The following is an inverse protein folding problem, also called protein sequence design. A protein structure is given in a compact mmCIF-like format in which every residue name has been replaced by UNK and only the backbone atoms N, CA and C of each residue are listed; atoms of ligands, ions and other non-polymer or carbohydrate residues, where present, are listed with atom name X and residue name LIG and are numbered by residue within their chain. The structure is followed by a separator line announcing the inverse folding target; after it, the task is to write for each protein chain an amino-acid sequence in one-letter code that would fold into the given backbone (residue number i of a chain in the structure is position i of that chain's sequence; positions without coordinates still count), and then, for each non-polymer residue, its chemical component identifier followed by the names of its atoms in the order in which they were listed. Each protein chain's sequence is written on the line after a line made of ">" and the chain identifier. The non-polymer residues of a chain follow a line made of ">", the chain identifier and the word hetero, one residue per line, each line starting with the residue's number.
data_IF_356188287574
#
_entry.id   IF_356188287574
#
_cell.length_a   1.000
_cell.length_b   1.000
_cell.length_c   1.000
_cell.angle_alpha   90.00
_cell.angle_beta   90.00
_cell.angle_gamma   90.00
#
_symmetry.space_group_name_H-M   'P 1'
#
loop_
_entity.id
_entity.type
_entity.pdbx_description
1 polymer ?
#
# COMPACT_ATOMS: atom_id res chain seq x y z
N UNK A 1 24.27 9.83 2.65
CA UNK A 1 24.09 10.45 3.80
C UNK A 1 22.96 10.61 4.40
N UNK A 2 22.64 10.50 5.72
CA UNK A 2 21.43 11.10 6.24
C UNK A 2 20.86 12.54 5.35
N UNK A 3 21.66 13.68 5.26
CA UNK A 3 21.47 14.77 4.79
C UNK A 3 20.93 15.24 3.56
N UNK A 4 21.58 13.54 2.82
CA UNK A 4 21.02 13.80 1.17
C UNK A 4 19.41 13.14 1.04
N UNK A 5 19.22 12.76 2.29
CA UNK A 5 17.50 12.40 2.03
C UNK A 5 16.69 13.31 2.38
N UNK A 6 16.99 14.77 2.66
CA UNK A 6 16.24 15.72 3.23
C UNK A 6 16.21 17.31 2.48
N UNK A 7 15.40 17.76 1.73
CA UNK A 7 15.36 18.38 0.76
C UNK A 7 14.91 20.23 1.62
N UNK A 8 15.92 21.15 1.71
CA UNK A 8 15.39 22.27 2.45
C UNK A 8 14.47 22.88 1.44
N UNK A 9 13.17 23.18 2.18
CA UNK A 9 12.21 24.00 1.67
C UNK A 9 12.65 25.53 2.28
N UNK A 10 11.10 26.22 1.73
CA UNK A 10 11.05 27.45 2.61
C UNK A 10 10.45 27.62 3.41
N UNK A 11 10.43 28.39 4.26
CA UNK A 11 9.97 28.55 5.75
C UNK A 11 9.81 27.29 6.66
N UNK A 12 10.77 26.92 6.82
CA UNK A 12 11.80 25.97 7.75
C UNK A 12 10.85 24.84 7.39
N UNK A 13 10.04 24.25 5.96
CA UNK A 13 9.20 23.49 5.90
C UNK A 13 10.93 22.13 5.05
N UNK A 14 10.49 21.12 5.23
CA UNK A 14 11.78 19.87 4.98
C UNK A 14 11.31 19.12 4.57
N UNK A 15 11.68 18.34 3.35
CA UNK A 15 10.82 17.48 2.43
C UNK A 15 11.75 16.26 2.26
N UNK A 16 10.96 15.01 2.15
CA UNK A 16 12.34 13.95 1.75
C UNK A 16 12.62 13.56 0.20
N UNK A 17 13.67 13.58 0.17
CA UNK A 17 14.25 13.88 -1.41
C UNK A 17 13.83 12.48 -2.16
N UNK A 18 13.19 11.13 -1.15
CA UNK A 18 12.84 10.10 -2.34
C UNK A 18 11.51 10.59 -3.16
N UNK A 19 11.02 11.62 -3.02
CA UNK A 19 9.96 12.22 -3.01
C UNK A 19 9.98 13.19 -4.34
N UNK A 20 11.02 13.70 -4.73
CA UNK A 20 11.62 15.07 -5.63
C UNK A 20 11.27 14.38 -7.31
N UNK A 21 11.85 12.88 -7.82
CA UNK A 21 11.83 12.56 -8.92
C UNK A 21 10.44 12.15 -9.44
N UNK A 22 9.84 12.11 -8.48
CA UNK A 22 7.90 11.98 -8.54
C UNK A 22 7.49 13.36 -9.04
N UNK A 23 7.19 14.30 -7.70
CA UNK A 23 7.40 15.63 -8.01
C UNK A 23 7.49 16.54 -9.24
N UNK A 24 8.65 15.79 -9.86
CA UNK A 24 8.72 16.63 -10.74
C UNK A 24 8.90 15.67 -12.16
N UNK A 25 7.86 14.70 -12.40
CA UNK A 25 7.84 14.09 -13.20
C UNK A 25 8.88 13.40 -14.22
N UNK A 26 10.08 13.22 -13.50
CA UNK A 26 11.31 12.37 -14.19
C UNK A 26 11.03 11.09 -14.06
N UNK A 27 10.46 10.32 -13.47
CA UNK A 27 10.62 8.77 -12.68
C UNK A 27 8.75 8.40 -12.91
N UNK A 28 8.23 8.65 -13.70
CA UNK A 28 6.85 7.93 -14.22
C UNK A 28 7.03 6.98 -14.61
N UNK A 29 5.86 6.37 -13.92
CA UNK A 29 5.69 4.52 -14.17
C UNK A 29 5.76 4.51 -15.94
N UNK A 30 6.21 3.63 -16.52
CA UNK A 30 5.85 3.39 -17.94
C UNK A 30 4.19 2.93 -17.76
N UNK A 31 3.41 2.52 -19.42
CA UNK A 31 2.72 1.87 -19.32
C UNK A 31 2.32 0.47 -18.81
N UNK A 32 3.25 -0.54 -18.93
CA UNK A 32 4.31 -1.88 -18.42
C UNK A 32 3.64 -1.75 -17.11
N UNK A 33 4.47 -0.94 -16.19
CA UNK A 33 4.45 -0.84 -15.04
C UNK A 33 3.15 -0.10 -14.51
N UNK A 34 2.53 0.70 -14.63
CA UNK A 34 1.05 1.07 -14.39
C UNK A 34 -0.17 -0.13 -14.82
N UNK A 35 0.24 -0.98 -15.94
CA UNK A 35 -0.45 -1.72 -16.11
C UNK A 35 -0.40 -2.83 -14.86
N UNK A 36 1.19 -3.11 -14.45
CA UNK A 36 1.50 -4.61 -13.60
C UNK A 36 1.11 -3.76 -12.62
N UNK A 37 0.95 -3.01 -12.04
CA UNK A 37 0.11 -2.06 -10.65
C UNK A 37 -0.98 -2.10 -10.68
N UNK A 38 -1.90 -2.29 -11.31
CA UNK A 38 -3.32 -2.30 -11.65
C UNK A 38 -3.94 -3.50 -11.39
N UNK A 39 -2.64 -4.74 -12.57
CA UNK A 39 -3.34 -5.57 -12.55
C UNK A 39 -3.36 -6.66 -10.98
N UNK A 40 -2.15 -6.26 -10.56
CA UNK A 40 -1.65 -6.72 -9.01
C UNK A 40 -2.49 -6.51 -7.80
N UNK A 41 -3.34 -4.75 -8.11
CA UNK A 41 -4.06 -4.47 -7.39
C UNK A 41 -5.40 -5.56 -7.43
N UNK A 42 -5.84 -5.52 -8.61
CA UNK A 42 -7.32 -6.18 -8.96
C UNK A 42 -6.93 -7.93 -8.32
N UNK A 43 -5.73 -8.52 -8.69
CA UNK A 43 -5.75 -9.75 -7.94
C UNK A 43 -5.87 -9.65 -6.55
N UNK A 44 -5.42 -8.71 -5.81
CA UNK A 44 -5.81 -8.84 -4.10
C UNK A 44 -7.35 -7.90 -3.97
N UNK A 45 -7.42 -7.44 -4.76
CA UNK A 45 -9.26 -6.75 -4.50
C UNK A 45 -9.94 -7.80 -4.73
N UNK A 46 -10.11 -8.30 -5.58
CA UNK A 46 -10.73 -10.00 -6.32
C UNK A 46 -10.61 -11.03 -5.19
N UNK A 47 -9.04 -11.69 -4.62
CA UNK A 47 -9.10 -12.03 -3.67
C UNK A 47 -9.89 -11.91 -2.19
N UNK A 48 -9.83 -10.51 -1.91
CA UNK A 48 -10.41 -10.35 -0.67
C UNK A 48 -11.91 -10.83 -0.95
N UNK A 49 -12.40 -10.01 -2.02
CA UNK A 49 -13.80 -9.88 -2.53
C UNK A 49 -14.27 -11.22 -2.49
N UNK A 50 -13.48 -12.27 -3.28
CA UNK A 50 -13.79 -13.89 -3.03
C UNK A 50 -14.15 -14.34 -1.46
N UNK A 51 -12.98 -13.63 -0.83
CA UNK A 51 -13.66 -14.32 0.55
C UNK A 51 -14.15 -13.59 1.60
N UNK A 52 -15.08 -12.50 0.63
CA UNK A 52 -16.55 -12.21 1.48
C UNK A 52 -15.88 -10.49 1.63
N UNK A 53 -15.38 -10.22 2.12
CA UNK A 53 -14.55 -8.72 2.48
C UNK A 53 -14.52 -7.87 1.65
N UNK A 54 -15.23 -6.27 1.92
CA UNK A 54 -15.06 -5.72 0.68
C UNK A 54 -13.44 -4.71 1.25
N UNK A 55 -12.96 -4.59 0.02
CA UNK A 55 -11.67 -4.03 -0.19
C UNK A 55 -11.31 -2.64 -0.52
N UNK A 56 -10.56 -1.87 0.38
CA UNK A 56 -10.02 -0.30 -0.21
C UNK A 56 -8.81 -0.48 -0.30
N UNK A 57 -8.21 0.98 -1.15
CA UNK A 57 -6.63 1.07 -1.36
C UNK A 57 -7.13 2.91 -0.91
N UNK A 58 -5.88 2.99 -0.11
CA UNK A 58 -5.82 4.42 0.00
C UNK A 58 -4.64 4.65 -0.09
N UNK A 59 -4.32 5.83 -0.59
CA UNK A 59 -3.07 6.15 -0.51
C UNK A 59 -2.59 7.88 -0.13
N UNK A 60 -2.14 7.60 1.26
CA UNK A 60 -1.33 8.82 1.75
C UNK A 60 -0.63 10.04 0.41
N UNK A 61 -1.37 10.58 0.30
CA UNK A 61 -0.05 11.82 -0.90
C UNK A 61 1.56 12.32 -0.20
N UNK A 62 1.88 12.61 -1.51
CA UNK A 62 3.15 13.26 -0.80
C UNK A 62 3.32 14.74 0.00
N UNK A 63 4.04 14.86 0.44
CA UNK A 63 3.56 16.34 0.95
C UNK A 63 4.17 17.11 0.02
N UNK A 64 5.17 16.81 -0.58
CA UNK A 64 5.36 17.92 -2.20
C UNK A 64 4.43 17.92 -2.81
N UNK A 65 3.64 17.17 -3.30
CA UNK A 65 2.63 17.11 -4.25
C UNK A 65 0.70 18.06 -3.43
N UNK A 66 1.18 18.13 -2.52
CA UNK A 66 -0.02 19.12 -1.54
C UNK A 66 0.92 20.79 -1.48
N UNK A 67 1.75 20.85 -0.78
CA UNK A 67 2.61 22.04 -0.02
C UNK A 67 3.64 22.15 -0.85
N UNK A 68 3.63 21.99 -2.57
CA UNK A 68 4.51 22.70 -3.34
C UNK A 68 4.83 24.19 -3.12
N UNK A 69 4.36 24.97 -2.98
CA UNK A 69 4.46 26.52 -2.77
C UNK A 69 5.75 26.53 -1.71
N UNK A 70 6.25 25.50 -0.68
CA UNK A 70 7.43 25.68 0.34
C UNK A 70 8.66 25.32 -0.28
N UNK A 71 8.19 24.24 -1.67
CA UNK A 71 9.52 23.72 -2.38
C UNK A 71 10.68 24.43 -2.63
N UNK A 72 11.73 24.50 -2.92
CA UNK A 72 13.09 25.32 -3.21
C UNK A 72 12.70 25.53 -4.78
N UNK A 73 12.97 27.07 -5.27
CA UNK A 73 12.41 27.11 -6.73
C UNK A 73 13.41 26.15 -8.02
N UNK A 74 14.22 25.60 -7.66
CA UNK A 74 14.91 24.77 -8.64
C UNK A 74 14.31 23.77 -8.61
N UNK A 75 13.52 23.56 -7.76
CA UNK A 75 12.30 21.92 -8.10
C UNK A 75 11.23 22.31 -8.81
N UNK A 76 11.30 21.95 -10.39
CA UNK A 76 10.11 22.39 -10.70
C UNK A 76 8.90 21.65 -10.89
N UNK A 77 7.32 21.64 -10.47
CA UNK A 77 6.65 20.67 -10.79
C UNK A 77 6.67 20.19 -12.13
N UNK A 78 6.55 18.71 -11.83
CA UNK A 78 6.13 18.36 -13.34
C UNK A 78 4.78 18.19 -13.90
N UNK A 79 4.07 18.29 -14.44
CA UNK A 79 2.63 18.37 -15.18
C UNK A 79 2.03 16.80 -15.02
N UNK A 80 2.65 15.89 -14.81
CA UNK A 80 2.32 14.36 -14.18
C UNK A 80 2.67 14.01 -12.91
N UNK A 81 2.35 13.31 -12.42
CA UNK A 81 2.91 12.50 -11.06
C UNK A 81 2.36 10.89 -11.03
N UNK A 82 2.70 9.84 -10.57
CA UNK A 82 2.35 8.36 -10.66
C UNK A 82 1.24 8.51 -10.36
N UNK A 83 0.84 9.04 -8.77
CA UNK A 83 -0.35 8.71 -8.32
C UNK A 83 -1.38 9.42 -9.13
N UNK A 84 -1.28 10.77 -9.83
CA UNK A 84 -2.15 11.68 -10.99
C UNK A 84 -2.54 10.42 -11.81
N UNK A 85 -1.53 9.82 -12.58
CA UNK A 85 -1.84 9.02 -13.82
C UNK A 85 -2.55 7.68 -13.32
N UNK A 86 -2.44 6.89 -11.84
CA UNK A 86 -2.62 5.84 -11.89
C UNK A 86 -4.42 6.33 -10.52
N UNK A 87 -4.64 7.44 -10.47
CA UNK A 87 -5.95 7.35 -9.84
C UNK A 87 -6.93 7.77 -10.90
N UNK A 88 -6.48 8.02 -12.41
CA UNK A 88 -7.42 8.40 -13.33
C UNK A 88 -7.72 6.59 -13.69
N UNK A 89 -6.63 6.05 -13.80
CA UNK A 89 -6.75 4.71 -13.98
C UNK A 89 -7.86 3.52 -12.52
N UNK A 90 -7.60 3.67 -11.99
CA UNK A 90 -8.43 3.22 -10.31
C UNK A 90 -9.55 3.20 -10.77
N UNK A 91 -10.10 4.23 -11.26
CA UNK A 91 -11.69 3.98 -11.36
C UNK A 91 -12.29 3.59 -12.89
N UNK A 92 -11.56 3.47 -13.54
CA UNK A 92 -11.56 2.56 -15.18
C UNK A 92 -11.46 1.35 -14.87
N UNK A 93 -10.34 0.36 -14.08
CA UNK A 93 -10.47 -0.38 -13.49
C UNK A 93 -10.95 -1.18 -12.40
N UNK A 94 -11.85 -0.47 -12.14
CA UNK A 94 -12.96 -0.86 -11.62
C UNK A 94 -11.80 -1.07 -9.56
N UNK A 95 -10.86 -0.28 -9.12
CA UNK A 95 -10.13 -0.70 -8.36
C UNK A 95 -11.41 0.17 -6.89
N UNK A 96 -11.44 0.04 -6.08
CA UNK A 96 -12.15 0.53 -4.85
C UNK A 96 -10.97 1.84 -3.74
N UNK A 97 -11.00 2.79 -4.76
CA UNK A 97 -10.27 3.64 -4.19
C UNK A 97 -10.41 4.78 -3.89
N UNK A 98 -9.71 5.50 -2.68
CA UNK A 98 -10.54 6.60 -2.07
C UNK A 98 -9.81 7.72 -1.89
N UNK A 99 -9.79 8.68 -2.72
CA UNK A 99 -9.31 9.45 -3.11
C UNK A 99 -8.40 10.51 -1.83
N UNK A 100 -7.60 10.25 -1.14
CA UNK A 100 -7.14 11.55 -0.08
C UNK A 100 -6.55 12.30 -0.58
N UNK A 101 -5.75 12.63 -2.07
CA UNK A 101 -5.22 13.73 -2.69
C UNK A 101 -5.78 14.45 -2.86
N UNK A 102 -7.57 14.49 -3.53
CA UNK A 102 -8.51 15.36 -3.79
C UNK A 102 -9.21 15.81 -2.33
N UNK A 103 -9.55 15.35 -1.51
CA UNK A 103 -9.68 15.23 -0.10
C UNK A 103 -8.74 15.97 0.61
N UNK A 104 -7.76 16.07 0.48
CA UNK A 104 -6.55 16.58 1.66
C UNK A 104 -6.28 18.12 0.71
N UNK A 105 -6.39 18.46 -1.10
CA UNK A 105 -6.09 19.75 -1.64
C UNK A 105 -7.42 20.88 -1.47
N UNK A 106 -8.55 20.05 -0.89
CA UNK A 106 -9.52 20.65 -0.61
C UNK A 106 -9.70 21.72 1.04
N UNK A 107 -8.39 21.21 1.58
CA UNK A 107 -8.48 21.60 3.08
C UNK A 107 -7.51 23.23 3.27
N UNK A 108 -7.73 24.30 3.96
CA UNK A 108 -7.33 25.50 4.41
C UNK A 108 -5.95 25.18 5.10
N UNK A 109 -6.63 24.07 6.39
CA UNK A 109 -5.63 23.82 7.17
C UNK A 109 -4.03 22.62 6.89
N UNK A 110 -2.83 23.41 7.33
CA UNK A 110 -1.99 22.61 7.27
C UNK A 110 -2.33 21.11 7.99
N UNK A 111 -2.37 19.81 7.26
CA UNK A 111 -2.30 18.53 7.76
C UNK A 111 -0.93 17.72 7.52
N UNK A 112 -0.26 18.16 7.51
CA UNK A 112 1.80 17.75 7.50
C UNK A 112 1.69 18.22 8.20
N UNK A 113 2.73 17.67 9.15
CA UNK A 113 3.66 18.73 9.89
C UNK A 113 5.37 19.44 8.64
N UNK A 114 5.77 19.98 9.58
CA UNK A 114 6.39 20.93 8.47
C UNK A 114 8.06 20.04 8.16
N UNK A 115 8.29 19.22 9.33
CA UNK A 115 9.74 18.74 9.59
C UNK A 115 9.74 17.72 9.70
N UNK A 116 8.71 16.93 9.23
CA UNK A 116 8.34 15.55 9.24
C UNK A 116 7.57 14.76 7.54
N UNK A 117 7.78 13.76 6.96
CA UNK A 117 7.26 13.19 5.98
C UNK A 117 6.10 12.84 6.26
N UNK A 118 5.27 12.87 7.21
CA UNK A 118 3.74 12.50 8.18
C UNK A 118 3.32 13.39 8.08
N UNK A 119 1.72 12.98 7.47
CA UNK A 119 0.66 13.89 7.83
C UNK A 119 0.84 14.21 9.42
N UNK A 120 0.24 15.39 10.15
CA UNK A 120 -0.11 14.97 11.75
C UNK A 120 -1.72 15.12 11.60
N UNK A 121 -1.99 14.62 12.97
CA UNK A 121 -3.06 13.83 13.65
C UNK A 121 -4.37 14.65 13.18
N UNK A 122 -4.65 15.71 12.69
CA UNK A 122 -5.68 16.09 11.56
C UNK A 122 -5.80 15.66 10.65
N UNK A 123 -4.45 15.23 10.03
CA UNK A 123 -4.54 14.75 8.20
C UNK A 123 -4.83 13.57 8.46
N UNK A 124 -4.28 12.84 10.14
CA UNK A 124 -4.81 11.07 9.90
C UNK A 124 -6.66 11.01 10.33
N UNK A 125 -7.02 11.94 10.54
CA UNK A 125 -8.57 12.64 11.21
C UNK A 125 -9.25 12.40 9.72
N UNK A 126 -8.46 13.29 8.72
CA UNK A 126 -9.12 13.50 7.43
C UNK A 126 -8.94 12.30 6.82
N UNK A 127 -7.93 11.15 7.05
CA UNK A 127 -7.97 9.96 5.97
C UNK A 127 -8.72 9.22 6.54
N UNK A 128 -8.83 8.89 8.14
CA UNK A 128 -10.22 8.63 9.00
C UNK A 128 -11.39 8.07 8.57
N UNK A 129 -11.88 9.43 8.18
CA UNK A 129 -13.49 10.20 8.05
C UNK A 129 -13.20 9.65 6.27
N UNK A 130 -12.70 9.82 5.51
CA UNK A 130 -12.85 9.28 4.00
C UNK A 130 -12.77 7.80 4.05
N UNK A 131 -12.41 7.05 4.88
CA UNK A 131 -12.56 5.41 5.24
C UNK A 131 -13.49 5.05 5.80
N UNK A 132 -14.07 5.59 6.48
CA UNK A 132 -15.07 5.73 7.32
C UNK A 132 -16.61 5.57 6.85
N UNK A 133 -16.63 7.08 5.92
CA UNK A 133 -17.72 7.42 4.81
C UNK A 133 -17.91 6.03 3.68
N UNK A 134 -16.49 5.63 2.71
CA UNK A 134 -16.67 4.55 2.34
C UNK A 134 -17.30 2.97 2.45
N UNK A 135 -16.60 3.00 4.09
CA UNK A 135 -17.23 1.58 4.71
C UNK A 135 -18.53 1.78 4.88
N UNK A 136 -19.08 2.73 4.85
CA UNK A 136 -20.79 3.03 5.39
C UNK A 136 -20.69 2.71 6.96
N UNK A 137 -19.52 3.37 7.78
CA UNK A 137 -19.38 3.65 9.26
C UNK A 137 -19.60 4.96 9.39
N UNK A 138 -20.12 5.61 10.90
CA UNK A 138 -19.95 6.82 11.49
C UNK A 138 -18.72 7.22 11.40
N UNK A 139 -18.90 8.35 10.92
CA UNK A 139 -17.51 9.25 10.56
C UNK A 139 -17.33 10.75 11.67
N UNK A 140 -18.71 10.58 12.88
CA UNK A 140 -18.83 11.95 13.50
C UNK A 140 -17.63 11.79 14.81
N UNK A 141 -17.18 10.48 14.94
CA UNK A 141 -17.13 10.01 16.17
C UNK A 141 -16.01 11.36 16.74
N UNK A 142 -14.93 11.93 15.86
CA UNK A 142 -13.83 13.16 16.00
C UNK A 142 -14.42 14.21 15.89
N UNK A 143 -15.38 14.41 15.32
CA UNK A 143 -15.39 15.93 14.79
C UNK A 143 -15.60 16.90 15.52
N UNK A 144 -16.50 16.77 16.56
CA UNK A 144 -16.93 17.57 17.46
C UNK A 144 -15.94 17.43 18.99
N UNK A 145 -15.05 16.28 18.94
CA UNK A 145 -14.51 15.66 20.35
C UNK A 145 -13.62 16.80 20.62
N UNK A 146 -13.60 17.18 21.70
CA UNK A 146 -12.09 17.61 22.37
C UNK A 146 -10.89 17.20 22.22
N UNK A 147 -10.18 17.83 21.74
CA UNK A 147 -8.62 17.64 21.48
C UNK A 147 -7.35 18.77 22.12
N UNK A 148 -6.37 18.06 23.05
CA UNK A 148 -5.19 19.13 23.34
C UNK A 148 -4.49 19.14 21.89
N UNK A 149 -3.84 19.90 22.37
CA UNK A 149 -2.73 21.20 21.45
C UNK A 149 -1.38 20.91 22.36
N UNK A 150 -0.66 19.78 21.70
CA UNK A 150 0.89 20.07 22.25
C UNK A 150 2.21 19.85 21.75
N UNK A 151 2.98 20.63 21.84
CA UNK A 151 4.03 20.91 20.94
C UNK A 151 5.18 19.72 21.68
N UNK A 152 5.35 18.82 21.17
CA UNK A 152 5.73 17.21 21.60
C UNK A 152 6.67 16.83 20.24
N UNK A 153 5.88 16.86 19.30
CA UNK A 153 5.98 16.04 17.51
C UNK A 153 7.72 16.14 17.46
N UNK A 154 8.98 15.29 17.21
CA UNK A 154 9.75 15.09 16.56
C UNK A 154 9.84 15.08 15.24
N UNK A 155 9.86 15.73 14.12
CA UNK A 155 9.87 15.18 12.76
C UNK A 155 11.01 14.37 12.23
N UNK A 156 10.70 12.77 11.63
CA UNK A 156 11.93 12.46 11.02
C UNK A 156 12.87 13.09 10.21
N UNK A 157 12.59 14.13 9.04
CA UNK A 157 13.55 14.71 8.44
C UNK A 157 14.40 15.64 9.19
N UNK A 158 13.87 16.34 10.63
CA UNK A 158 14.28 17.18 11.28
C UNK A 158 15.79 16.51 12.01
N UNK A 159 15.13 15.46 12.51
CA UNK A 159 16.07 14.16 13.28
C UNK A 159 17.44 13.76 12.39
N UNK A 160 17.12 13.63 10.79
CA UNK A 160 18.05 13.68 9.87
C UNK A 160 18.99 14.34 10.10
N UNK A 161 18.65 15.85 10.10
CA UNK A 161 19.38 16.76 9.80
C UNK A 161 19.71 17.34 11.02
N UNK A 162 19.39 17.52 11.93
CA UNK A 162 19.57 17.86 13.25
C UNK A 162 19.45 17.08 14.77
N UNK A 163 20.19 15.79 14.70
CA UNK A 163 19.61 14.97 15.72
C UNK A 163 20.01 15.62 16.96
N UNK A 164 20.74 16.83 17.37
CA UNK A 164 20.58 17.11 18.44
C UNK A 164 20.17 18.61 18.76
N UNK A 165 19.31 18.68 17.62
CA UNK A 165 18.68 20.50 18.09
C UNK A 165 17.55 20.28 17.30
N UNK A 166 16.62 18.88 17.51
CA UNK A 166 15.37 18.81 16.82
C UNK A 166 14.52 19.89 17.30
N UNK A 167 13.73 20.49 16.33
CA UNK A 167 12.31 21.53 16.86
C UNK A 167 11.33 20.80 17.29
N UNK A 168 10.76 21.00 18.20
CA UNK A 168 9.01 20.48 18.38
C UNK A 168 7.81 21.69 17.50
N UNK A 169 7.32 20.29 17.15
CA UNK A 169 6.07 20.37 16.14
C UNK A 169 4.64 20.55 16.98
N UNK A 170 3.59 21.53 16.77
CA UNK A 170 2.77 21.08 17.62
C UNK A 170 1.68 19.21 16.67
N UNK A 171 1.09 19.03 17.61
CA UNK A 171 0.13 17.94 17.43
C UNK A 171 -0.93 17.90 18.28
N UNK A 172 -1.86 16.95 17.29
CA UNK A 172 -3.26 17.04 17.89
C UNK A 172 -3.66 15.82 18.43
N UNK A 173 -4.04 15.98 20.08
CA UNK A 173 -4.60 14.56 20.75
C UNK A 173 -5.87 14.41 20.88
N UNK A 174 -6.41 13.64 20.33
CA UNK A 174 -8.25 13.08 20.71
C UNK A 174 -8.21 11.81 21.64
N UNK A 175 -9.25 12.03 22.82
CA UNK A 175 -9.11 10.72 23.24
C UNK A 175 -9.65 9.44 22.53
N UNK A 176 -8.55 8.69 21.90
CA UNK A 176 -8.70 7.70 21.14
C UNK A 176 -8.68 6.14 22.25
N UNK A 177 -7.66 6.18 23.19
CA UNK A 177 -7.67 5.37 23.94
C UNK A 177 -9.20 4.85 24.85
N UNK A 178 -9.48 5.39 24.95
CA UNK A 178 -10.86 4.89 25.42
C UNK A 178 -11.57 4.08 24.44
N UNK A 179 -11.64 4.26 23.18
CA UNK A 179 -12.74 3.44 22.22
C UNK A 179 -12.16 2.20 22.19
N UNK A 180 -11.02 1.48 22.27
CA UNK A 180 -10.39 0.43 22.09
C UNK A 180 -9.02 -0.28 22.76
N UNK A 181 -8.91 -1.51 23.14
CA UNK A 181 -7.93 -1.95 23.70
C UNK A 181 -6.97 -3.13 22.55
N UNK A 182 -5.78 -2.82 23.29
CA UNK A 182 -4.91 -3.82 22.59
C UNK A 182 -5.19 -5.29 23.54
N UNK A 183 -5.57 -6.13 22.18
CA UNK A 183 -5.13 -7.39 22.33
C UNK A 183 -4.18 -8.47 22.62
N UNK A 184 -3.09 -7.96 21.37
CA UNK A 184 -2.08 -8.65 21.91
C UNK A 184 -0.56 -7.52 22.55
N UNK A 185 0.39 -7.61 23.22
CA UNK A 185 1.06 -7.13 23.53
C UNK A 185 2.05 -6.16 22.48
N UNK A 186 1.88 -4.77 22.70
CA UNK A 186 2.35 -3.84 22.03
C UNK A 186 2.82 -2.91 22.39
N UNK A 187 3.99 -2.60 21.93
CA UNK A 187 5.00 -1.31 22.54
C UNK A 187 4.66 -0.01 21.49
N UNK A 188 4.11 0.30 20.82
CA UNK A 188 3.46 1.29 19.88
C UNK A 188 2.89 1.17 18.71
N UNK A 189 2.49 2.04 18.29
CA UNK A 189 1.58 1.58 17.06
C UNK A 189 2.57 1.57 15.64
N UNK A 190 3.72 1.64 16.28
CA UNK A 190 4.97 1.26 14.94
C UNK A 190 5.31 -0.28 14.60
N UNK A 191 4.60 -0.87 15.81
CA UNK A 191 4.88 -2.62 15.70
C UNK A 191 4.02 -3.13 14.08
N UNK A 192 4.91 -4.20 14.16
CA UNK A 192 4.48 -4.79 12.78
C UNK A 192 3.03 -5.87 12.85
N UNK A 193 2.63 -5.76 13.61
CA UNK A 193 1.41 -6.59 13.77
C UNK A 193 0.75 -6.55 15.26
N UNK A 194 -0.72 -5.46 14.94
CA UNK A 194 -1.68 -4.98 16.24
C UNK A 194 -2.43 -5.68 15.76
N UNK A 195 -3.37 -6.33 16.78
CA UNK A 195 -4.70 -6.66 17.17
C UNK A 195 -5.38 -5.91 18.18
N UNK A 196 -6.70 -5.06 18.15
CA UNK A 196 -7.39 -4.19 18.52
C UNK A 196 -8.76 -5.06 19.44
N UNK A 197 -9.20 -4.43 19.68
CA UNK A 197 -11.08 -5.11 20.49
C UNK A 197 -11.91 -3.73 20.83
N UNK A 198 -12.95 -3.34 20.22
CA UNK A 198 -14.12 -2.56 20.99
C UNK A 198 -15.27 -3.26 20.53
N UNK A 199 -15.79 -3.92 21.90
CA UNK A 199 -16.93 -4.94 22.36
C UNK A 199 -18.25 -3.94 21.90
N UNK A 200 -18.00 -2.47 22.33
CA UNK A 200 -19.13 -1.57 21.39
C UNK A 200 -19.63 -1.40 19.94
N UNK A 201 -18.11 -1.34 19.48
CA UNK A 201 -18.12 -1.46 18.16
C UNK A 201 -18.88 -2.82 17.06
N UNK A 202 -18.80 -2.43 16.27
CA UNK A 202 -19.73 -4.04 14.75
C UNK A 202 -18.51 -4.13 13.97
N UNK A 203 -18.38 -5.49 13.33
CA UNK A 203 -17.95 -5.72 12.29
C UNK A 203 -16.18 -5.72 12.33
N UNK A 204 -15.26 -5.99 11.19
CA UNK A 204 -13.64 -6.17 11.60
C UNK A 204 -12.96 -5.49 10.43
N UNK A 205 -11.72 -5.44 10.77
CA UNK A 205 -11.04 -4.81 9.73
C UNK A 205 -9.63 -5.55 9.71
N UNK A 206 -9.19 -5.67 8.50
CA UNK A 206 -7.59 -6.04 8.17
C UNK A 206 -7.04 -5.07 7.74
N UNK A 207 -6.01 -4.12 7.99
CA UNK A 207 -5.40 -3.16 7.80
C UNK A 207 -3.79 -3.75 7.09
N UNK A 208 -3.29 -3.80 5.63
CA UNK A 208 -1.88 -3.47 5.61
C UNK A 208 -1.81 -2.20 5.30
N UNK A 209 -0.79 -1.78 6.38
CA UNK A 209 -0.44 -0.07 6.38
C UNK A 209 0.90 -0.09 6.22
N UNK A 210 1.23 1.19 6.22
CA UNK A 210 2.92 1.07 6.43
C UNK A 210 3.26 2.42 7.46
N UNK A 211 4.13 3.31 7.48
CA UNK A 211 4.13 4.53 8.36
C UNK A 211 3.15 5.43 8.52
N UNK A 212 2.34 5.97 7.29
CA UNK A 212 1.60 6.88 7.74
C UNK A 212 0.25 6.27 8.66
N UNK A 213 0.02 5.18 8.37
CA UNK A 213 -0.86 4.04 9.53
C UNK A 213 -0.70 4.29 11.18
N UNK A 214 0.54 4.62 11.39
CA UNK A 214 0.79 4.93 12.58
C UNK A 214 -0.73 5.31 13.99
N UNK A 215 -0.64 7.10 12.80
CA UNK A 215 -1.26 7.84 13.25
C UNK A 215 -2.82 7.36 13.16
N UNK A 216 -2.98 7.10 12.02
CA UNK A 216 -4.53 6.16 11.40
C UNK A 216 -4.98 5.68 12.22
N UNK A 217 -4.00 4.43 12.97
CA UNK A 217 -4.57 2.91 13.64
C UNK A 217 -5.44 3.43 15.19
N UNK A 218 -5.44 4.39 15.71
CA UNK A 218 -6.26 4.63 17.16
C UNK A 218 -7.57 4.96 16.30
N UNK A 219 -7.44 6.30 15.70
CA UNK A 219 -8.72 6.44 15.36
C UNK A 219 -9.79 5.33 14.40
N UNK A 220 -9.23 4.59 13.57
CA UNK A 220 -9.72 3.17 13.24
C UNK A 220 -10.09 2.02 13.68
N UNK A 221 -9.22 2.15 14.65
CA UNK A 221 -9.47 0.46 16.03
C UNK A 221 -10.50 0.80 16.70
N UNK A 222 -11.25 2.43 17.13
CA UNK A 222 -12.13 2.36 17.53
C UNK A 222 -13.51 2.31 16.84
N UNK A 223 -13.28 1.65 15.95
CA UNK A 223 -15.10 2.04 14.74
C UNK A 223 -15.05 0.43 14.75
N UNK A 224 -14.63 -0.43 14.85
CA UNK A 224 -14.81 -2.08 14.74
C UNK A 224 -14.32 -2.96 15.93
N UNK A 225 -15.36 -3.86 15.85
CA UNK A 225 -15.08 -4.83 16.85
C UNK A 225 -13.89 -5.74 17.35
N UNK A 226 -13.31 -5.92 16.33
CA UNK A 226 -11.92 -6.68 15.80
C UNK A 226 -10.98 -5.88 15.06
N UNK A 227 -9.79 -5.01 15.13
CA UNK A 227 -9.17 -4.47 14.22
C UNK A 227 -7.57 -5.77 13.99
N UNK A 228 -6.82 -5.77 12.66
CA UNK A 228 -5.96 -6.15 12.37
C UNK A 228 -5.66 -5.25 11.45
N UNK A 229 -4.17 -5.03 12.06
CA UNK A 229 -2.68 -3.87 11.18
C UNK A 229 -1.38 -4.51 11.34
N UNK A 230 -1.25 -4.78 10.05
CA UNK A 230 0.19 -5.31 9.87
C UNK A 230 0.99 -4.12 8.93
N UNK A 231 2.10 -4.20 9.11
CA UNK A 231 2.79 -3.26 8.66
C UNK A 231 4.43 -4.50 7.75
N UNK A 232 3.43 -5.92 8.09
CA UNK A 232 4.63 -6.43 7.34
C UNK A 232 4.79 -6.37 5.65
N UNK A 233 6.26 -6.41 5.09
CA UNK A 233 5.58 -6.61 3.71
C UNK A 233 6.60 -7.78 3.43
N UNK A 234 6.59 -8.58 2.58
CA UNK A 234 5.19 -8.74 1.38
C UNK A 234 3.60 -9.40 2.14
N UNK A 235 2.48 -8.30 1.89
CA UNK A 235 1.66 -8.38 2.27
C UNK A 235 0.94 -10.17 2.69
N UNK A 236 1.04 -10.60 3.67
CA UNK A 236 0.38 -12.02 3.92
C UNK A 236 -1.22 -12.11 3.61
N UNK A 237 -1.67 -12.18 2.39
CA UNK A 237 -3.25 -12.04 2.28
C UNK A 237 -4.11 -13.56 2.61
N UNK A 238 -2.90 -14.16 3.15
CA UNK A 238 -3.85 -15.78 4.12
C UNK A 238 -4.21 -15.02 5.83
N UNK A 239 -3.88 -13.95 5.63
CA UNK A 239 -4.58 -13.34 6.99
C UNK A 239 -5.97 -13.19 6.67
N UNK A 240 -6.27 -12.48 5.43
CA UNK A 240 -8.07 -12.05 4.62
C UNK A 240 -8.54 -13.62 5.21
N UNK A 241 -8.03 -15.21 4.83
CA UNK A 241 -8.71 -16.00 4.72
C UNK A 241 -8.54 -16.90 6.21
N UNK A 242 -7.36 -16.31 7.35
CA UNK A 242 -7.51 -16.52 8.56
C UNK A 242 -8.59 -15.85 9.58
N UNK A 243 -8.63 -14.50 9.51
CA UNK A 243 -9.49 -13.45 10.29
C UNK A 243 -10.76 -13.25 9.85
N UNK A 244 -10.76 -13.61 8.15
CA UNK A 244 -12.47 -13.38 7.86
C UNK A 244 -13.03 -11.94 7.97
N UNK A 245 -11.84 -10.67 7.76
CA UNK A 245 -12.83 -9.58 8.33
C UNK A 245 -13.78 -9.06 6.90
N UNK A 246 -14.57 -8.19 7.29
CA UNK A 246 -15.50 -7.89 7.19
C UNK A 246 -14.96 -6.82 6.00
N UNK A 247 -13.78 -5.73 6.34
CA UNK A 247 -13.35 -4.95 5.29
C UNK A 247 -11.55 -5.07 5.65
N UNK A 248 -11.06 -5.05 4.10
CA UNK A 248 -9.42 -5.52 4.00
C UNK A 248 -8.88 -4.04 3.25
N UNK A 249 -8.84 -2.98 4.00
CA UNK A 249 -7.37 -2.03 3.45
C UNK A 249 -6.27 -2.57 3.14
N UNK A 250 -5.79 -1.53 2.04
CA UNK A 250 -4.28 -1.49 1.81
C UNK A 250 -3.94 -0.01 2.17
N UNK A 251 -3.63 0.41 2.97
CA UNK A 251 -2.84 1.83 3.00
C UNK A 251 -1.46 1.70 2.72
N UNK A 252 -0.81 2.81 1.63
CA UNK A 252 0.39 2.60 1.22
C UNK A 252 0.77 4.31 0.88
N UNK A 253 1.51 4.59 1.41
CA UNK A 253 2.26 6.11 0.95
C UNK A 253 2.63 6.26 -0.97
N UNK A 254 1.73 6.87 -1.16
CA UNK A 254 2.48 7.69 -2.60
C UNK A 254 4.31 7.19 -3.16
N UNK A 255 4.96 7.27 -2.70
CA UNK A 255 6.38 7.31 -2.67
C UNK A 255 6.67 5.83 -2.74
N UNK A 256 5.69 4.53 -2.31
CA UNK A 256 6.23 3.50 -2.50
C UNK A 256 4.84 2.70 -3.29
N UNK A 257 4.30 3.21 -4.24
CA UNK A 257 3.40 2.36 -4.89
C UNK A 257 3.97 1.19 -6.35
N UNK A 258 5.46 1.72 -6.67
CA UNK A 258 6.61 0.55 -6.71
C UNK A 258 6.35 -0.79 -6.37
N UNK A 259 6.08 -0.45 -4.40
CA UNK A 259 5.95 -1.57 -3.94
C UNK A 259 5.12 -3.13 -4.64
N UNK A 260 4.13 -2.33 -5.13
CA UNK A 260 2.90 -3.46 -5.96
C UNK A 260 3.14 -4.54 -7.21
N UNK A 261 4.42 -3.76 -7.31
CA UNK A 261 5.23 -4.76 -8.19
C UNK A 261 6.85 -5.12 -8.03
N UNK A 262 7.04 -4.82 -6.95
CA UNK A 262 8.33 -5.47 -6.12
C UNK A 262 8.37 -6.25 -5.09
N UNK A 263 6.99 -6.32 -4.15
CA UNK A 263 7.22 -6.90 -3.07
C UNK A 263 5.66 -7.98 -3.23
N UNK A 264 5.91 -9.36 -4.18
CA UNK A 264 4.36 -9.32 -4.62
C UNK A 264 3.74 -10.00 -3.37
N UNK A 265 2.32 -10.41 -3.20
CA UNK A 265 1.24 -10.72 -1.90
C UNK A 265 1.81 -12.13 -1.59
N UNK A 266 1.73 -12.83 -0.38
CA UNK A 266 1.57 -14.21 -0.15
C UNK A 266 0.36 -14.55 -0.78
N UNK A 267 -0.07 -15.10 -1.61
CA UNK A 267 -1.63 -15.56 -1.58
C UNK A 267 -1.15 -16.74 -2.97
N UNK A 268 -2.73 -17.54 -2.98
CA UNK A 268 -2.34 -18.96 -4.17
C UNK A 268 -2.97 -17.74 -5.21
N UNK A 269 -2.20 -18.00 -6.26
CA UNK A 269 -3.01 -17.85 -7.41
C UNK A 269 -3.94 -18.00 -8.09
N UNK A 270 -5.03 -17.00 -8.95
CA UNK A 270 -6.03 -17.87 -9.15
C UNK A 270 -5.78 -18.64 -10.40
N UNK A 271 -6.78 -19.95 -10.63
CA UNK A 271 -6.74 -20.77 -11.63
C UNK A 271 -7.55 -20.33 -12.38
N UNK A 272 -7.50 -20.30 -14.08
CA UNK A 272 -7.89 -20.12 -14.74
C UNK A 272 -8.13 -20.60 -15.66
N UNK A 273 -9.67 -21.11 -16.41
CA UNK A 273 -10.00 -22.59 -16.91
C UNK A 273 -10.34 -21.85 -18.48
N UNK A 274 -9.81 -23.17 -18.98
CA UNK A 274 -10.15 -23.02 -20.49
C UNK A 274 -8.91 -22.09 -21.78
N UNK A 275 -7.91 -21.74 -21.00
CA UNK A 275 -7.15 -20.61 -21.38
C UNK A 275 -6.50 -21.63 -22.61
N UNK A 276 -6.34 -20.70 -23.99
CA UNK A 276 -5.59 -21.35 -25.17
C UNK A 276 -4.51 -20.18 -25.22
N UNK A 277 -3.21 -20.42 -25.00
CA UNK A 277 -2.31 -20.21 -24.89
C UNK A 277 -1.66 -19.35 -26.34
N UNK A 278 -1.15 -18.73 -27.22
CA UNK A 278 -0.38 -18.73 -28.00
C UNK A 278 0.55 -19.80 -28.07
N UNK A 279 1.59 -20.34 -28.83
CA UNK A 279 2.79 -21.19 -28.52
C UNK A 279 3.86 -20.05 -28.90
N UNK A 280 4.56 -20.13 -28.18
CA UNK A 280 5.87 -19.11 -28.45
C UNK A 280 7.04 -19.48 -27.74
N UNK A 281 7.52 -20.36 -28.72
CA UNK A 281 8.98 -21.45 -28.21
C UNK A 281 10.05 -19.93 -27.96
N UNK A 282 10.01 -19.81 -26.10
CA UNK A 282 10.91 -18.49 -25.95
C UNK A 282 11.78 -19.70 -24.65
N UNK A 283 13.05 -19.41 -24.11
CA UNK A 283 13.77 -20.09 -23.07
C UNK A 283 13.33 -18.38 -21.92
N UNK A 284 12.54 -19.43 -21.32
CA UNK A 284 12.14 -17.89 -20.21
C UNK A 284 12.96 -18.66 -18.68
N UNK A 285 13.68 -17.63 -18.21
CA UNK A 285 14.47 -18.14 -16.85
C UNK A 285 13.48 -17.85 -15.87
N UNK A 286 13.29 -19.26 -15.91
CA UNK A 286 12.23 -18.86 -14.22
C UNK A 286 12.81 -20.39 -12.91
N UNK A 287 12.86 -19.92 -11.88
CA UNK A 287 12.82 -20.68 -10.61
C UNK A 287 11.73 -21.17 -10.05
N UNK A 288 11.65 -22.00 -9.31
CA UNK A 288 10.65 -22.96 -8.18
C UNK A 288 11.07 -23.71 -7.29
N UNK A 289 10.68 -22.76 -5.92
CA UNK A 289 11.38 -22.89 -4.90
C UNK A 289 10.02 -23.13 -3.57
N UNK A 290 10.16 -24.41 -2.67
CA UNK A 290 9.57 -24.51 -1.47
C UNK A 290 9.58 -23.31 -0.74
N UNK A 291 8.40 -22.51 -0.47
CA UNK A 291 8.10 -21.37 0.62
C UNK A 291 7.23 -21.15 1.98
N UNK A 292 7.11 -21.83 2.43
CA UNK A 292 6.68 -22.59 3.34
C UNK A 292 5.49 -23.71 3.20
N UNK A 293 4.58 -23.40 3.39
CA UNK A 293 3.25 -23.96 2.71
C UNK A 293 2.90 -24.18 0.42
N UNK A 294 4.11 -23.27 0.68
CA UNK A 294 3.41 -23.11 -1.01
C UNK A 294 4.51 -23.43 -1.98
N UNK A 295 4.67 -23.59 -3.10
CA UNK A 295 5.48 -23.66 -4.44
C UNK A 295 5.75 -22.11 -4.85
N UNK A 296 6.73 -21.47 -4.66
CA UNK A 296 7.06 -20.27 -5.39
C UNK A 296 7.62 -20.50 -6.36
N UNK A 297 6.83 -19.93 -7.52
CA UNK A 297 7.16 -19.73 -9.01
C UNK A 297 7.83 -18.48 -9.02
N UNK A 298 8.94 -17.65 -9.61
CA UNK A 298 9.42 -16.71 -10.12
C UNK A 298 9.99 -16.67 -11.86
N UNK A 299 10.10 -16.10 -12.18
CA UNK A 299 10.61 -16.02 -13.85
C UNK A 299 10.49 -14.59 -14.42
N UNK A 300 11.03 -14.31 -15.33
CA UNK A 300 11.36 -12.76 -16.07
C UNK A 300 10.68 -13.06 -18.12
N UNK A 301 10.46 -12.93 -18.87
CA UNK A 301 10.20 -13.10 -19.97
C UNK A 301 10.77 -11.76 -20.51
N UNK A 302 11.25 -12.67 -22.14
CA UNK A 302 12.31 -12.10 -22.78
C UNK A 302 11.26 -10.83 -23.56
N UNK A 303 11.78 -9.53 -22.91
CA UNK A 303 11.61 -8.23 -23.54
C UNK A 303 10.67 -8.32 -25.06
N UNK A 304 10.88 -8.85 -25.80
CA UNK A 304 10.38 -8.53 -26.97
C UNK A 304 8.89 -9.34 -27.15
N UNK A 305 8.58 -10.03 -26.13
CA UNK A 305 7.13 -10.73 -25.74
C UNK A 305 6.84 -9.70 -25.11
N UNK A 306 7.01 -8.80 -24.35
CA UNK A 306 5.67 -7.80 -23.51
C UNK A 306 5.65 -6.82 -23.96
N UNK A 307 4.74 -6.69 -24.00
CA UNK A 307 4.17 -5.08 -24.52
C UNK A 307 3.06 -4.87 -23.15
N UNK A 308 2.95 -3.39 -23.33
CA UNK A 308 2.31 -2.58 -22.35
C UNK A 308 1.14 -3.63 -21.60
N UNK A 309 0.46 -4.19 -22.28
CA UNK A 309 -0.92 -5.30 -21.95
C UNK A 309 -0.80 -6.33 -21.98
N UNK A 310 0.41 -6.73 -22.15
CA UNK A 310 0.78 -8.56 -22.04
C UNK A 310 0.35 -9.21 -20.56
N UNK A 311 -0.41 -10.19 -20.73
CA UNK A 311 -1.06 -11.21 -19.74
C UNK A 311 0.16 -12.07 -19.49
N UNK A 312 0.50 -12.57 -18.56
CA UNK A 312 1.36 -13.45 -18.24
C UNK A 312 0.51 -15.01 -17.07
N UNK A 313 0.66 -15.57 -17.70
CA UNK A 313 -0.15 -17.01 -16.89
C UNK A 313 1.21 -18.22 -16.83
N UNK A 314 1.24 -19.14 -15.72
CA UNK A 314 1.83 -20.62 -16.06
C UNK A 314 1.37 -21.25 -15.68
N UNK A 315 1.63 -22.53 -16.71
CA UNK A 315 0.88 -23.79 -16.65
C UNK A 315 1.90 -24.65 -16.10
N UNK A 316 0.90 -25.43 -15.12
CA UNK A 316 1.65 -26.70 -14.65
C UNK A 316 1.27 -27.84 -14.98
N UNK A 317 1.79 -28.69 -15.06
CA UNK A 317 1.18 -29.86 -15.89
C UNK A 317 2.09 -31.67 -15.14
N UNK A 318 0.61 -31.58 -14.41
CA UNK A 318 0.90 -32.85 -13.58
C UNK A 318 1.51 -34.48 -14.51
N UNK A 319 3.01 -35.00 -14.62
CA UNK A 319 3.78 -35.17 -15.76
C UNK A 319 2.57 -37.06 -15.39
N UNK A 320 2.10 -37.19 -14.30
CA UNK A 320 1.43 -38.81 -13.75
C UNK A 320 0.38 -38.59 -14.55
N UNK A 321 -0.57 -37.51 -14.31
CA UNK A 321 -2.10 -37.41 -14.69
C UNK A 321 -2.05 -36.87 -15.88
N UNK A 322 -1.05 -36.14 -16.60
CA UNK A 322 -1.24 -35.07 -18.11
C UNK A 322 -2.26 -34.30 -17.56
N UNK A 323 -2.31 -34.06 -16.33
CA UNK A 323 -3.66 -32.64 -16.55
C UNK A 323 -2.95 -31.22 -16.49
N UNK A 324 -2.96 -30.31 -17.00
CA UNK A 324 -2.40 -28.93 -16.67
C UNK A 324 -3.94 -28.34 -16.24
N UNK A 325 -3.02 -26.97 -15.50
CA UNK A 325 -3.47 -26.12 -14.90
C UNK A 325 -2.81 -24.87 -14.90
N UNK A 326 -3.45 -24.30 -14.99
CA UNK A 326 -3.22 -23.15 -15.52
C UNK A 326 -3.52 -21.74 -13.98
N UNK A 327 -2.68 -20.78 -14.27
CA UNK A 327 -2.75 -19.93 -13.05
C UNK A 327 -2.16 -18.68 -13.87
N UNK A 328 -3.27 -17.31 -13.37
CA UNK A 328 -2.83 -16.11 -13.78
C UNK A 328 -1.95 -15.66 -12.35
N UNK A 329 -0.84 -14.60 -12.79
CA UNK A 329 0.60 -14.32 -11.81
C UNK A 329 0.23 -12.85 -12.03
N UNK A 330 1.10 -13.03 -10.53
CA UNK A 330 1.66 -11.75 -10.29
C UNK A 330 2.09 -11.04 -11.45
N UNK A 331 2.67 -9.72 -11.95
CA UNK A 331 3.33 -9.06 -12.58
C UNK A 331 4.75 -8.39 -11.55
N UNK A 332 6.14 -8.96 -11.60
CA UNK A 332 6.69 -8.21 -10.84
C UNK A 332 8.06 -7.56 -11.82
N UNK A 333 8.91 -6.49 -11.28
CA UNK A 333 9.88 -5.66 -11.55
C UNK A 333 10.83 -7.04 -12.12
N UNK A 334 11.69 -6.51 -12.61
CA UNK A 334 12.65 -7.64 -12.80
C UNK A 334 13.82 -6.48 -12.16
N UNK A 335 15.34 -6.69 -11.98
CA UNK A 335 16.37 -6.38 -11.93
C UNK A 335 16.82 -5.27 -12.79
N UNK A 336 16.53 -5.27 -14.28
CA UNK A 336 16.44 -4.34 -15.00
C UNK A 336 15.68 -3.18 -14.83
N UNK A 337 14.74 -3.08 -13.93
CA UNK A 337 13.98 -2.12 -13.42
C UNK A 337 12.89 -2.18 -14.25
N UNK A 338 12.23 -2.85 -15.10
CA UNK A 338 11.48 -3.39 -15.70
C UNK A 338 9.98 -4.51 -15.33
N UNK A 339 8.53 -4.35 -15.88
CA UNK A 339 7.67 -5.17 -15.24
C UNK A 339 7.44 -6.25 -16.23
N UNK A 340 8.81 -6.79 -16.67
CA UNK A 340 8.75 -7.90 -17.50
C UNK A 340 8.69 -9.65 -16.61
N UNK A 341 8.74 -9.45 -15.23
CA UNK A 341 8.71 -10.69 -14.40
C UNK A 341 7.43 -10.95 -14.35
N UNK A 342 7.03 -12.27 -13.67
CA UNK A 342 6.18 -12.74 -13.09
C UNK A 342 6.46 -14.04 -11.77
N UNK A 343 5.21 -13.58 -11.09
CA UNK A 343 5.41 -14.11 -9.87
C UNK A 343 4.35 -15.06 -9.15
N UNK A 344 4.25 -16.27 -8.60
CA UNK A 344 3.12 -17.22 -8.00
C UNK A 344 2.96 -17.79 -6.75
N UNK A 345 2.28 -17.94 -6.59
CA UNK A 345 2.26 -19.39 -4.96
C UNK A 345 1.42 -19.92 -6.01
N UNK A 346 1.63 -21.42 -5.18
CA UNK A 346 0.94 -22.13 -5.79
C UNK A 346 0.65 -23.31 -4.46
N UNK A 347 -0.12 -24.04 -3.92
CA UNK A 347 -0.51 -24.41 -2.31
C UNK A 347 0.35 -25.80 -2.81
N UNK A 348 0.93 -26.40 -1.85
CA UNK A 348 1.37 -27.63 -1.96
C UNK A 348 0.97 -28.76 -2.33
N UNK A 349 -0.13 -28.93 -1.93
CA UNK A 349 -1.30 -29.95 -2.62
C UNK A 349 -1.69 -29.94 -3.96
N UNK A 350 -1.52 -28.88 -4.82
CA UNK A 350 -1.46 -28.00 -6.19
C UNK A 350 -0.07 -29.12 -7.20
N UNK A 351 0.70 -29.61 -6.36
CA UNK A 351 1.86 -29.82 -7.29
C UNK A 351 2.46 -31.02 -6.71
N UNK A 352 2.10 -32.26 -7.41
CA UNK A 352 2.64 -33.95 -6.78
C UNK A 352 4.13 -33.37 -6.86
N UNK A 353 4.58 -34.20 -5.18
CA UNK A 353 5.59 -34.04 -4.26
C UNK A 353 6.97 -34.61 -6.13
N UNK A 354 7.51 -34.77 -6.08
CA UNK A 354 9.12 -35.42 -7.01
C UNK A 354 9.04 -35.24 -8.14
N UNK A 355 8.42 -33.72 -8.99
CA UNK A 355 8.46 -33.43 -9.78
C UNK A 355 9.42 -31.87 -9.89
#
# INVERSE_FOLDING_TARGET
>A
SATDQVVLGKNDWLYFSGTTADYQGTNLFSEREMNAILHNLKLIQNYAQQQGSAFYLMVPPNKNSLYDENMPYYYQKGDESNLKMLTERFQQEGISYIDLYGAFQEKEEVLYFQRDSHWNNQGALLAYRNLMEQVGKDYETYLNAPFDVEKVHSGDLDEMLFPKAVQKEDDYFYDTASNFVYVNEVKDNMDSWIETENPDATGSILMYRDSFGESLLPFVAGEFEKGYFSRLVPYNLLQVEQYQPDVVVIEKAERNLDDFITDMPIVECPQVKNMIAPQAQTNTEMTAEKAGSFLEIKGTLDEKYVQPDTQIYVSVRDENTMETKTYETFYAETEDGEANGFHLYLKGGSVPEGN
#
